data_IF_107824767672
#
_entry.id   IF_107824767672
#
_cell.length_a   1.000
_cell.length_b   1.000
_cell.length_c   1.000
_cell.angle_alpha   90.00
_cell.angle_beta   90.00
_cell.angle_gamma   90.00
#
_symmetry.space_group_name_H-M   'P 1'
#
loop_
_entity.id
_entity.type
_entity.pdbx_description
1 polymer ?
#
# COMPACT_ATOMS: atom_id res chain seq x y z
N UNK A 1 2.72 7.56 -14.36
CA UNK A 1 2.48 6.22 -13.45
C UNK A 1 0.99 5.76 -13.75
N UNK A 2 0.84 4.38 -14.15
CA UNK A 2 -0.27 3.37 -14.45
C UNK A 2 -0.47 2.62 -13.32
N UNK A 3 -2.29 2.87 -13.04
CA UNK A 3 -2.88 1.90 -12.02
C UNK A 3 -4.20 0.97 -12.68
N UNK A 4 -4.48 -0.11 -12.51
CA UNK A 4 -5.59 -0.82 -12.84
C UNK A 4 -6.79 -0.60 -11.82
N UNK A 5 -6.24 0.04 -10.59
CA UNK A 5 -7.34 0.64 -9.72
C UNK A 5 -6.71 2.10 -8.68
N UNK A 6 -7.48 2.34 -8.40
CA UNK A 6 -7.48 3.21 -7.32
C UNK A 6 -6.71 2.61 -5.88
N UNK A 7 -5.91 3.33 -5.45
CA UNK A 7 -5.32 2.49 -4.03
C UNK A 7 -5.62 3.62 -2.59
N UNK A 8 -5.69 3.30 -1.64
CA UNK A 8 -5.38 4.26 -0.60
C UNK A 8 -3.99 4.66 -0.57
N UNK A 9 -3.42 5.91 -0.69
CA UNK A 9 -2.12 6.49 -0.50
C UNK A 9 -2.03 7.38 0.37
N UNK A 10 -0.95 7.55 1.54
CA UNK A 10 -0.77 8.63 2.29
C UNK A 10 0.69 9.18 2.53
N UNK A 11 1.08 10.06 2.60
CA UNK A 11 2.22 10.41 3.26
C UNK A 11 2.63 10.11 4.53
N UNK A 12 3.53 9.96 4.64
CA UNK A 12 4.66 9.81 6.38
C UNK A 12 5.54 10.00 6.27
N UNK A 13 6.04 11.24 7.28
CA UNK A 13 7.17 11.39 6.99
C UNK A 13 8.18 10.49 7.82
N UNK A 14 9.55 10.39 6.94
CA UNK A 14 10.57 9.47 7.11
C UNK A 14 11.59 9.33 8.38
N UNK A 15 11.38 9.95 8.95
CA UNK A 15 11.37 10.79 10.45
C UNK A 15 10.74 11.42 11.54
N UNK A 16 10.30 11.09 12.67
CA UNK A 16 9.42 11.91 13.53
C UNK A 16 10.15 12.41 14.23
N UNK A 17 10.07 13.53 14.96
CA UNK A 17 11.07 14.26 16.60
C UNK A 17 10.11 13.10 17.57
N UNK A 18 9.54 12.31 17.47
CA UNK A 18 8.70 11.95 18.53
C UNK A 18 10.05 10.94 19.55
N UNK A 19 10.70 9.94 18.58
CA UNK A 19 11.94 9.25 18.52
C UNK A 19 12.94 9.97 19.78
N UNK A 20 13.40 11.08 18.82
CA UNK A 20 14.40 11.81 19.67
C UNK A 20 14.15 12.55 20.57
N UNK A 21 13.04 13.35 21.11
CA UNK A 21 12.22 13.59 22.69
C UNK A 21 12.36 12.73 23.26
N UNK A 22 11.87 10.92 22.99
CA UNK A 22 11.48 9.97 23.69
C UNK A 22 13.19 10.11 24.55
N UNK A 23 14.24 9.65 23.57
CA UNK A 23 15.57 9.50 24.32
C UNK A 23 16.24 10.17 25.00
N UNK A 24 16.09 11.46 24.60
CA UNK A 24 16.11 12.58 25.72
C UNK A 24 15.97 12.55 26.88
N UNK A 25 14.54 12.30 27.35
CA UNK A 25 14.06 12.46 28.40
C UNK A 25 13.70 10.86 29.28
N UNK A 26 14.04 9.93 28.63
CA UNK A 26 14.44 8.21 29.37
C UNK A 26 15.92 7.84 29.52
N UNK A 27 16.17 7.06 30.26
CA UNK A 27 17.12 6.13 29.93
C UNK A 27 17.01 5.21 28.91
N UNK A 28 18.66 5.35 28.32
CA UNK A 28 18.75 4.56 26.89
C UNK A 28 18.07 3.44 26.84
N UNK A 29 17.74 2.13 28.41
CA UNK A 29 17.33 0.95 28.50
C UNK A 29 15.81 0.87 27.59
N UNK A 30 15.48 2.23 28.05
CA UNK A 30 13.45 1.81 27.96
C UNK A 30 13.51 2.76 27.38
N UNK A 31 14.18 3.75 26.42
CA UNK A 31 13.63 4.61 25.35
C UNK A 31 13.12 3.17 23.85
N UNK A 32 13.93 2.82 24.17
CA UNK A 32 13.81 1.42 22.94
C UNK A 32 12.66 1.19 22.86
N UNK A 33 12.16 0.43 24.14
CA UNK A 33 11.21 -0.35 24.09
C UNK A 33 9.61 0.51 24.49
N UNK A 34 9.93 1.99 24.86
CA UNK A 34 8.94 2.94 24.76
C UNK A 34 8.48 3.43 23.45
N UNK A 35 9.08 3.88 22.26
CA UNK A 35 9.02 3.77 21.28
C UNK A 35 8.62 2.85 20.62
N UNK A 36 8.79 1.30 20.29
CA UNK A 36 8.40 0.14 20.41
C UNK A 36 7.31 0.32 20.29
N UNK A 37 6.65 0.31 21.91
CA UNK A 37 5.08 0.45 21.97
C UNK A 37 4.30 1.19 21.80
N UNK A 38 4.59 2.71 21.62
CA UNK A 38 3.88 3.70 21.17
C UNK A 38 3.91 3.65 19.68
N UNK A 39 5.00 2.63 18.42
CA UNK A 39 4.57 2.66 17.30
C UNK A 39 3.58 1.21 16.92
N UNK A 40 3.26 0.38 17.80
CA UNK A 40 2.59 -0.82 18.25
C UNK A 40 1.49 -0.63 18.06
N UNK A 41 1.10 0.15 19.40
CA UNK A 41 0.05 0.44 19.75
C UNK A 41 -0.56 1.50 18.91
N UNK A 42 0.02 2.23 18.29
CA UNK A 42 -0.49 3.55 17.60
C UNK A 42 -0.81 2.86 16.00
N UNK A 43 -0.51 1.95 15.71
CA UNK A 43 -0.87 1.43 14.56
C UNK A 43 -1.87 0.43 14.63
N UNK A 44 -1.92 -0.10 15.68
CA UNK A 44 -3.00 -1.42 16.39
C UNK A 44 -4.23 -0.03 16.15
N UNK A 45 -4.42 0.61 16.85
CA UNK A 45 -5.27 1.54 17.57
C UNK A 45 -6.22 2.42 16.32
N UNK A 46 -5.11 2.59 14.96
CA UNK A 46 -5.26 3.04 13.89
C UNK A 46 -6.18 2.17 12.86
N UNK A 47 -5.65 0.66 13.25
CA UNK A 47 -6.62 -0.14 12.48
C UNK A 47 -7.71 -0.35 13.44
N UNK A 48 -7.64 -0.31 14.52
CA UNK A 48 -8.93 -0.73 14.95
C UNK A 48 -10.06 0.66 14.63
N UNK A 49 -9.24 1.43 14.77
CA UNK A 49 -10.40 2.98 14.39
C UNK A 49 -11.01 2.42 12.85
N UNK A 50 -10.04 2.03 11.78
CA UNK A 50 -10.70 2.29 10.31
C UNK A 50 -11.67 1.39 10.43
N UNK A 51 -11.55 0.11 11.06
CA UNK A 51 -12.22 -1.29 10.92
C UNK A 51 -13.71 -0.52 11.66
N UNK A 52 -13.45 0.33 12.93
CA UNK A 52 -14.78 0.47 13.12
C UNK A 52 -15.56 1.83 13.14
N UNK A 53 -14.58 2.54 12.22
CA UNK A 53 -15.34 3.93 11.80
C UNK A 53 -14.48 4.11 10.28
N UNK A 54 -14.68 3.01 9.23
CA UNK A 54 -14.16 3.63 7.99
C UNK A 54 -14.45 4.89 7.61
N UNK A 55 -15.89 5.19 7.33
CA UNK A 55 -15.93 6.55 6.82
C UNK A 55 -15.52 7.77 7.45
N UNK A 56 -15.12 7.54 8.90
CA UNK A 56 -13.86 8.78 9.28
C UNK A 56 -12.64 8.76 8.90
N UNK A 57 -11.84 7.47 8.44
CA UNK A 57 -10.67 7.50 8.24
C UNK A 57 -10.54 7.84 6.75
N UNK A 58 -11.28 6.99 5.69
CA UNK A 58 -11.44 8.01 4.36
C UNK A 58 -11.64 9.14 4.09
N UNK A 59 -12.47 10.21 4.91
CA UNK A 59 -12.64 11.64 5.40
C UNK A 59 -10.96 11.83 5.51
N UNK A 60 -10.21 11.51 6.51
CA UNK A 60 -8.99 11.49 7.11
C UNK A 60 -7.97 11.78 5.71
N UNK A 61 -8.16 10.47 5.45
CA UNK A 61 -6.94 10.11 4.01
C UNK A 61 -7.31 11.10 2.92
N UNK A 62 -8.73 10.86 2.27
CA UNK A 62 -8.63 12.13 1.63
C UNK A 62 -8.61 13.79 2.03
N UNK A 63 -8.76 14.22 2.88
CA UNK A 63 -8.18 15.49 3.35
C UNK A 63 -6.58 15.76 3.32
N UNK A 64 -5.97 14.60 3.85
CA UNK A 64 -4.79 14.51 3.61
C UNK A 64 -4.23 14.69 1.80
N UNK A 65 -4.60 14.05 0.74
CA UNK A 65 -4.67 13.89 -0.33
C UNK A 65 -4.57 15.50 -0.78
N UNK A 66 -5.80 16.08 -0.39
CA UNK A 66 -6.57 17.36 -0.69
C UNK A 66 -5.41 18.46 -0.33
N UNK A 67 -4.81 18.24 0.55
CA UNK A 67 -3.32 19.35 1.50
C UNK A 67 -2.03 19.31 0.28
N UNK A 68 -2.32 17.96 -0.02
CA UNK A 68 -0.95 17.08 -1.10
C UNK A 68 -1.31 17.71 -2.37
N UNK A 69 -2.00 17.26 -3.32
CA UNK A 69 -2.73 17.43 -4.67
C UNK A 69 -2.72 18.97 -5.02
N UNK A 70 -2.29 19.65 -5.89
CA UNK A 70 -2.97 20.55 -6.54
C UNK A 70 -4.36 21.02 -6.60
N UNK A 71 -4.80 21.84 -6.68
CA UNK A 71 -6.03 22.32 -6.52
C UNK A 71 -6.74 21.63 -8.07
N UNK A 72 -8.07 21.29 -7.76
CA UNK A 72 -9.09 20.41 -8.70
C UNK A 72 -8.16 18.99 -9.61
N UNK A 73 -6.97 18.55 -8.67
CA UNK A 73 -6.32 17.60 -9.05
C UNK A 73 -8.10 15.93 -8.99
N UNK A 74 -8.43 15.38 -9.75
CA UNK A 74 -9.18 14.21 -9.62
C UNK A 74 -9.01 12.89 -8.74
N UNK A 75 -8.77 13.11 -7.30
CA UNK A 75 -8.74 12.48 -6.19
C UNK A 75 -9.61 11.24 -6.29
N UNK A 76 -11.26 11.23 -6.79
CA UNK A 76 -12.09 9.60 -7.18
C UNK A 76 -11.69 9.09 -7.84
N UNK A 77 -10.92 9.37 -9.28
CA UNK A 77 -10.40 8.40 -10.05
C UNK A 77 -9.46 7.89 -9.38
N UNK A 78 -8.16 8.70 -9.20
CA UNK A 78 -7.16 8.00 -8.58
C UNK A 78 -6.44 7.59 -7.36
N UNK A 79 -7.45 7.95 -6.23
CA UNK A 79 -7.14 7.85 -4.92
C UNK A 79 -8.47 7.53 -4.33
N UNK A 80 -9.46 7.20 -4.48
CA UNK A 80 -10.51 6.74 -3.66
C UNK A 80 -11.07 5.24 -4.03
N UNK A 81 -10.80 4.59 -3.74
CA UNK A 81 -10.98 2.37 -3.96
C UNK A 81 -11.90 2.75 -3.70
N UNK A 82 -13.08 1.43 -4.13
CA UNK A 82 -14.23 1.05 -3.60
C UNK A 82 -13.84 -0.36 -2.15
N UNK A 83 -12.95 -0.14 -1.30
CA UNK A 83 -12.56 -1.33 -0.63
C UNK A 83 -12.50 -0.09 0.75
N UNK A 84 -13.16 -0.84 1.65
CA UNK A 84 -12.36 -0.04 3.26
C UNK A 84 -11.11 0.18 3.01
N UNK A 85 -10.73 0.93 4.31
CA UNK A 85 -8.86 0.85 4.76
C UNK A 85 -8.37 0.00 5.56
N UNK A 86 -7.36 -1.00 5.33
CA UNK A 86 -7.16 -1.80 5.54
C UNK A 86 -7.83 -3.14 5.46
N UNK A 87 -9.15 -2.98 4.44
CA UNK A 87 -9.10 -4.50 3.53
C UNK A 87 -8.75 -5.33 2.67
N UNK A 88 -7.96 -4.38 1.99
CA UNK A 88 -6.96 -4.43 0.72
C UNK A 88 -5.38 -4.06 1.54
N UNK A 89 -5.24 -2.54 0.76
CA UNK A 89 -4.11 -2.16 1.22
C UNK A 89 -4.14 -0.35 1.00
N UNK A 90 -3.35 -0.01 2.30
CA UNK A 90 -3.00 1.66 2.04
C UNK A 90 -1.71 1.68 2.48
N UNK A 91 -1.16 2.30 1.38
CA UNK A 91 0.10 2.77 0.52
C UNK A 91 0.66 3.91 1.18
N UNK A 92 2.11 3.95 1.95
CA UNK A 92 2.51 4.92 2.33
C UNK A 92 3.24 5.81 1.50
N UNK A 93 3.32 6.60 1.29
CA UNK A 93 5.03 7.28 1.03
C UNK A 93 5.44 8.44 1.55
N UNK A 94 7.18 7.90 1.72
CA UNK A 94 7.87 8.50 2.38
C UNK A 94 7.94 9.92 1.78
N UNK A 95 7.86 10.71 2.68
CA UNK A 95 7.87 12.45 2.65
C UNK A 95 6.72 12.96 1.66
N UNK A 96 5.94 12.04 1.25
CA UNK A 96 4.95 12.80 0.36
C UNK A 96 5.52 12.80 -1.33
N UNK A 97 6.88 12.05 -1.52
CA UNK A 97 7.42 12.37 -2.91
C UNK A 97 6.87 12.07 -3.93
N UNK A 98 5.61 11.57 -4.03
CA UNK A 98 4.64 11.21 -5.16
C UNK A 98 3.83 12.13 -5.34
N UNK A 99 3.27 12.73 -4.76
CA UNK A 99 2.84 14.32 -4.49
C UNK A 99 3.28 15.42 -4.97
N UNK A 100 4.78 15.50 -4.46
CA UNK A 100 5.32 16.18 -5.13
C UNK A 100 5.77 16.37 -6.28
N UNK A 101 5.77 15.72 -6.87
CA UNK A 101 6.44 14.89 -8.27
C UNK A 101 5.07 14.81 -9.47
N UNK A 102 3.59 14.67 -8.58
CA UNK A 102 2.74 15.62 -9.37
C UNK A 102 2.11 17.00 -9.28
N UNK A 103 2.78 17.47 -8.15
CA UNK A 103 2.64 18.95 -8.06
C UNK A 103 3.65 19.76 -8.77
N UNK A 104 4.53 19.15 -9.00
CA UNK A 104 5.43 19.98 -9.84
C UNK A 104 5.19 19.24 -11.78
N UNK A 105 4.41 18.37 -12.14
CA UNK A 105 3.78 17.82 -13.27
C UNK A 105 5.04 16.58 -14.00
N UNK A 106 5.78 16.29 -13.05
CA UNK A 106 7.12 15.33 -12.85
C UNK A 106 6.17 13.86 -13.64
N UNK A 107 5.49 13.51 -12.59
CA UNK A 107 4.70 12.62 -12.67
C UNK A 107 3.10 12.86 -12.92
N UNK A 108 2.58 11.58 -14.22
CA UNK A 108 1.02 11.90 -14.23
C UNK A 108 0.10 10.20 -13.58
N UNK A 109 -0.37 10.19 -12.86
CA UNK A 109 -1.29 8.84 -12.68
C UNK A 109 -2.39 8.63 -13.56
N UNK A 110 -2.46 7.68 -14.29
CA UNK A 110 -3.57 7.37 -15.10
C UNK A 110 -3.89 5.84 -14.20
N UNK A 111 -5.73 5.97 -14.23
CA UNK A 111 -6.29 4.82 -13.56
C UNK A 111 -6.72 4.45 -14.95
N UNK A 112 -6.53 3.00 -15.35
CA UNK A 112 -7.23 2.29 -16.22
C UNK A 112 -6.53 0.76 -16.98
N UNK A 113 -6.96 0.18 -17.33
CA UNK A 113 -6.47 -1.40 -17.90
C UNK A 113 -5.83 -1.03 -19.05
N UNK A 114 -4.37 -2.12 -18.98
CA UNK A 114 -3.88 -2.41 -20.15
C UNK A 114 -4.71 -3.00 -20.89
N UNK A 115 -4.87 -2.68 -22.25
CA UNK A 115 -5.41 -3.39 -23.83
C UNK A 115 -4.48 -4.02 -24.13
N UNK A 116 -3.26 -3.80 -24.31
CA UNK A 116 -2.32 -4.29 -25.29
C UNK A 116 -0.94 -3.26 -24.81
N UNK A 117 0.12 -4.22 -25.54
CA UNK A 117 1.72 -3.35 -25.47
C UNK A 117 1.87 -2.87 -27.39
N UNK A 118 1.95 -1.55 -27.07
CA UNK A 118 2.44 -1.01 -28.76
C UNK A 118 3.63 -0.75 -29.01
N UNK A 119 4.14 -0.73 -30.36
CA UNK A 119 5.82 -0.18 -30.89
C UNK A 119 5.75 1.00 -29.84
N UNK A 120 5.32 2.05 -29.54
CA UNK A 120 5.67 3.34 -28.96
C UNK A 120 5.43 3.33 -27.31
N UNK A 121 4.58 2.08 -26.37
CA UNK A 121 4.33 2.40 -25.50
C UNK A 121 3.10 1.37 -25.14
N UNK A 122 1.74 1.83 -24.46
CA UNK A 122 0.48 0.87 -23.85
C UNK A 122 -0.65 1.39 -24.85
N UNK A 123 -1.45 0.99 -24.96
CA UNK A 123 -2.90 1.18 -25.34
C UNK A 123 -3.86 0.91 -24.17
N UNK A 124 -4.68 1.20 -23.48
CA UNK A 124 -5.49 1.00 -22.53
C UNK A 124 -6.77 0.89 -23.41
N UNK A 125 -7.79 0.34 -22.29
CA UNK A 125 -8.98 0.31 -22.60
C UNK A 125 -10.04 1.11 -22.63
N UNK A 126 -9.79 2.31 -22.41
CA UNK A 126 -10.85 3.44 -22.64
C UNK A 126 -10.24 3.72 -24.16
N UNK A 127 -9.06 3.41 -24.77
CA UNK A 127 -8.19 3.79 -26.18
C UNK A 127 -7.53 4.72 -26.07
N UNK A 128 -7.19 5.04 -24.93
CA UNK A 128 -5.89 6.36 -24.29
C UNK A 128 -4.63 5.57 -25.06
N UNK A 129 -3.90 6.02 -25.68
CA UNK A 129 -2.58 6.33 -25.86
C UNK A 129 -1.56 6.21 -25.12
N UNK A 130 -0.76 5.83 -24.28
CA UNK A 130 0.52 5.85 -23.54
C UNK A 130 1.74 5.45 -24.36
N UNK A 131 2.56 6.81 -24.16
CA UNK A 131 3.79 6.71 -24.79
C UNK A 131 4.91 6.55 -23.97
N UNK A 132 5.87 5.76 -24.08
CA UNK A 132 6.82 5.11 -23.44
C UNK A 132 7.99 4.49 -23.69
N UNK A 133 9.18 5.40 -23.53
CA UNK A 133 10.24 4.91 -23.87
C UNK A 133 11.20 3.47 -22.85
N UNK A 134 10.80 3.29 -21.89
CA UNK A 134 10.90 2.12 -20.84
C UNK A 134 9.70 2.12 -20.12
N UNK A 135 9.01 1.13 -20.13
CA UNK A 135 8.05 0.03 -19.30
C UNK A 135 8.79 -0.31 -17.77
N UNK A 136 8.41 -0.05 -16.40
CA UNK A 136 8.74 -0.64 -15.57
C UNK A 136 7.37 -1.68 -15.14
N UNK A 137 7.28 -2.95 -15.35
CA UNK A 137 6.36 -3.46 -14.51
C UNK A 137 6.14 -3.95 -13.07
N UNK A 138 5.60 -3.35 -12.20
CA UNK A 138 5.23 -3.70 -10.91
C UNK A 138 3.71 -4.34 -9.91
N UNK A 139 3.38 -5.15 -11.08
CA UNK A 139 1.74 -5.73 -10.96
C UNK A 139 1.82 -6.43 -10.02
N UNK A 140 3.15 -6.90 -9.27
CA UNK A 140 2.71 -7.92 -8.09
C UNK A 140 3.27 -9.26 -8.28
N UNK A 141 3.49 -10.38 -7.57
CA UNK A 141 3.73 -11.56 -8.29
C UNK A 141 2.64 -12.56 -7.63
N UNK A 142 2.45 -13.81 -8.55
CA UNK A 142 2.18 -14.87 -8.55
C UNK A 142 2.96 -15.70 -7.18
N UNK A 143 2.41 -15.65 -6.28
CA UNK A 143 2.68 -16.40 -5.29
C UNK A 143 3.02 -17.83 -5.42
N UNK A 144 3.45 -18.69 -5.42
CA UNK A 144 3.51 -20.47 -5.33
C UNK A 144 3.93 -20.24 -4.05
N UNK A 145 2.81 -20.54 -3.38
CA UNK A 145 2.74 -21.46 -1.60
C UNK A 145 3.72 -22.49 -1.50
N UNK A 146 4.50 -21.70 -0.42
CA UNK A 146 5.76 -22.59 0.24
C UNK A 146 6.74 -23.03 -1.28
N UNK A 147 7.09 -21.98 -2.34
CA UNK A 147 8.02 -22.50 -3.35
C UNK A 147 7.61 -23.24 -4.19
N UNK A 148 6.68 -24.08 -4.23
CA UNK A 148 6.01 -25.05 -5.21
C UNK A 148 6.24 -26.80 -3.92
N UNK A 149 7.19 -26.48 -3.31
CA UNK A 149 7.27 -27.92 -2.49
C UNK A 149 6.02 -28.87 -2.48
N UNK A 150 6.79 -29.94 -2.96
CA UNK A 150 4.98 -31.41 -3.10
C UNK A 150 5.27 -31.98 -1.79
N UNK A 151 4.32 -31.22 -0.91
CA UNK A 151 4.37 -32.15 0.64
C UNK A 151 3.65 -33.81 0.33
N UNK A 152 3.92 -34.37 1.10
CA UNK A 152 3.25 -35.99 1.56
C UNK A 152 3.13 -36.24 2.81
N UNK A 153 1.55 -36.58 3.04
CA UNK A 153 1.19 -37.32 4.51
C UNK A 153 1.11 -39.01 4.43
N UNK A 154 2.10 -39.52 4.80
CA UNK A 154 2.27 -41.05 4.66
C UNK A 154 1.82 -41.69 3.01
N UNK A 155 2.78 -41.02 2.37
CA UNK A 155 3.16 -41.12 0.84
C UNK A 155 1.94 -40.74 -0.22
N UNK A 156 0.54 -40.06 0.69
CA UNK A 156 -0.01 -39.44 -0.23
C UNK A 156 -0.15 -38.40 -0.46
N UNK A 157 -0.07 -37.15 -1.64
CA UNK A 157 -0.16 -35.68 -1.95
C UNK A 157 -0.96 -35.38 -1.49
N UNK A 158 -0.47 -34.24 -0.68
CA UNK A 158 -1.75 -32.80 0.07
C UNK A 158 -1.42 -31.96 -0.73
N UNK A 159 -2.56 -31.07 -0.90
CA UNK A 159 -2.81 -29.40 -1.26
C UNK A 159 -2.76 -28.89 0.19
N UNK A 160 -1.61 -28.18 -0.28
CA UNK A 160 -0.63 -27.51 0.61
C UNK A 160 -1.81 -26.10 0.39
N UNK A 161 -1.89 -25.32 -0.59
CA UNK A 161 -2.95 -23.97 -1.02
C UNK A 161 -4.41 -24.28 0.16
N UNK A 162 -4.68 -25.60 -0.28
CA UNK A 162 -6.80 -25.45 0.28
C UNK A 162 -6.10 -26.08 1.63
N UNK A 163 -5.05 -25.91 2.23
CA UNK A 163 -5.33 -26.34 3.77
C UNK A 163 -4.79 -25.57 4.82
N UNK A 164 -5.81 -25.62 6.01
CA UNK A 164 -5.48 -24.56 6.93
C UNK A 164 -4.41 -24.84 8.09
N UNK A 165 -3.24 -23.65 8.20
CA UNK A 165 -2.18 -23.36 8.60
C UNK A 165 -2.25 -22.82 9.79
N UNK A 166 -2.45 -23.86 11.53
CA UNK A 166 -2.38 -23.30 12.68
C UNK A 166 -0.88 -22.66 12.77
N UNK A 167 -0.65 -21.26 13.54
CA UNK A 167 0.31 -20.85 13.55
C UNK A 167 1.64 -20.72 12.74
N UNK A 168 1.50 -20.94 10.94
CA UNK A 168 2.22 -21.00 10.78
C UNK A 168 3.22 -22.49 10.31
N UNK A 169 2.75 -23.42 11.19
CA UNK A 169 3.76 -24.42 11.29
C UNK A 169 2.63 -26.55 11.29
N UNK A 170 1.32 -26.07 11.52
CA UNK A 170 0.61 -27.12 11.74
C UNK A 170 -0.48 -26.77 10.29
N UNK A 171 -0.65 -28.05 9.49
CA UNK A 171 -1.90 -28.13 8.64
C UNK A 171 -2.74 -28.90 9.00
N UNK A 172 -3.89 -28.82 9.20
CA UNK A 172 -5.30 -29.46 9.14
C UNK A 172 -5.96 -29.89 7.67
#
# INVERSE_FOLDING_TARGET
MLQRSPSYITSMPESTPLPGLIRKLLPKRWSGDVIRWINALGTQAFYQLSQRRPALVKRILRKGLERQLPAGYDIDTHFTPTYDPWDQRVCLVPNGDLFKSIGDGSVEVVTDHIETFTKTGLRLVSGTELEADIIVSATGLDLLFMGGVEATIDGAPIDLPNRLAYKGMMLG
#
